data_IF_783732058349
#
_entry.id   IF_783732058349
#
_cell.length_a   1.000
_cell.length_b   1.000
_cell.length_c   1.000
_cell.angle_alpha   90.00
_cell.angle_beta   90.00
_cell.angle_gamma   90.00
#
_symmetry.space_group_name_H-M   'P 1'
#
loop_
_entity.id
_entity.type
_entity.pdbx_description
1 polymer ?
#
# COMPACT_ATOMS: atom_id res chain seq x y z
N UNK A 1 34.55 -4.39 -6.71
CA UNK A 1 34.39 -3.03 -5.64
C UNK A 1 33.68 -3.75 -4.69
N UNK A 2 33.80 -4.04 -2.98
CA UNK A 2 33.44 -4.77 -2.08
C UNK A 2 32.04 -3.55 -1.66
N UNK A 3 31.72 -4.19 -2.08
CA UNK A 3 29.63 -3.71 -1.83
C UNK A 3 29.84 -2.79 0.04
N UNK A 4 29.46 -1.83 -0.02
CA UNK A 4 29.85 -1.54 1.60
C UNK A 4 28.52 -1.78 2.03
N UNK A 5 28.38 -2.85 2.99
CA UNK A 5 27.49 -3.80 3.93
C UNK A 5 27.32 -2.42 4.89
N UNK A 6 26.04 -1.28 4.28
CA UNK A 6 25.91 -0.46 5.55
C UNK A 6 25.10 -1.10 6.78
N UNK A 7 25.91 -1.04 7.94
CA UNK A 7 25.23 -1.92 8.98
C UNK A 7 23.83 -0.99 9.37
N UNK A 8 22.86 -1.92 9.70
CA UNK A 8 21.67 -1.49 10.46
C UNK A 8 21.96 -0.59 11.40
N UNK A 9 21.19 0.69 11.89
CA UNK A 9 21.08 1.26 13.45
C UNK A 9 21.43 0.31 14.17
N UNK A 10 22.14 0.54 14.89
CA UNK A 10 22.11 0.25 15.94
C UNK A 10 21.81 -0.34 17.01
N UNK A 11 20.53 -0.16 16.59
CA UNK A 11 18.94 -0.22 17.40
C UNK A 11 17.86 -0.82 16.36
N UNK A 12 18.17 -1.19 14.97
CA UNK A 12 17.03 -1.53 14.19
C UNK A 12 16.98 -3.04 14.65
N UNK A 13 16.05 -3.62 14.87
CA UNK A 13 15.67 -5.16 14.85
C UNK A 13 16.50 -6.01 13.66
N UNK A 14 16.76 -6.94 13.80
CA UNK A 14 17.92 -8.06 13.23
C UNK A 14 17.39 -8.94 12.25
N UNK A 15 16.23 -9.25 12.41
CA UNK A 15 15.29 -10.23 11.43
C UNK A 15 13.41 -8.88 11.17
N UNK A 16 13.13 -9.70 10.27
CA UNK A 16 11.64 -9.32 9.49
C UNK A 16 10.75 -9.75 11.19
N UNK A 17 10.89 -10.52 11.65
CA UNK A 17 10.04 -11.27 12.82
C UNK A 17 10.24 -10.00 14.01
N UNK A 18 11.23 -9.21 13.71
CA UNK A 18 11.78 -8.47 14.83
C UNK A 18 11.05 -7.14 14.49
N UNK A 19 11.02 -6.91 13.41
CA UNK A 19 10.12 -5.85 13.24
C UNK A 19 8.63 -5.89 13.31
N UNK A 20 8.51 -6.69 12.85
CA UNK A 20 7.04 -7.62 13.31
C UNK A 20 6.70 -6.51 15.08
N UNK A 21 7.21 -7.86 15.58
CA UNK A 21 7.22 -7.23 17.15
C UNK A 21 7.79 -5.95 17.79
N UNK A 22 8.33 -5.38 17.10
CA UNK A 22 8.21 -3.48 17.42
C UNK A 22 6.96 -2.74 17.09
N UNK A 23 6.54 -2.86 15.53
CA UNK A 23 5.36 -2.53 14.63
C UNK A 23 3.96 -2.89 16.24
N UNK A 24 4.02 -4.00 16.29
CA UNK A 24 3.12 -4.64 17.42
C UNK A 24 2.88 -3.85 18.34
N UNK A 25 3.69 -3.29 19.74
CA UNK A 25 4.18 -2.57 20.58
C UNK A 25 3.68 -0.95 19.90
N UNK A 26 3.91 -0.99 18.99
CA UNK A 26 3.82 0.97 18.55
C UNK A 26 1.94 1.03 17.72
N UNK A 27 1.49 -0.38 17.69
CA UNK A 27 -0.34 0.36 17.52
C UNK A 27 -0.88 0.94 18.75
N UNK A 28 -0.57 1.08 19.29
CA UNK A 28 -1.35 1.54 20.57
C UNK A 28 -1.08 3.50 20.39
N UNK A 29 0.18 3.49 20.63
CA UNK A 29 1.15 5.09 19.86
C UNK A 29 0.32 5.33 18.36
N UNK A 30 0.46 4.56 17.47
CA UNK A 30 -0.03 5.29 15.93
C UNK A 30 -1.99 5.38 16.17
N UNK A 31 -2.29 4.86 16.83
CA UNK A 31 -3.82 5.27 17.10
C UNK A 31 -3.69 6.29 18.34
N UNK A 32 -3.32 6.87 19.08
CA UNK A 32 -3.40 7.61 19.72
C UNK A 32 -2.71 9.12 19.07
N UNK A 33 -1.76 9.28 17.61
CA UNK A 33 -1.19 10.11 17.15
C UNK A 33 -2.24 10.06 15.54
N UNK A 34 -3.41 9.09 15.77
CA UNK A 34 -4.18 9.27 13.88
C UNK A 34 -5.16 10.58 14.02
N UNK A 35 -5.57 11.26 15.41
CA UNK A 35 -6.15 12.28 15.16
C UNK A 35 -5.38 13.60 14.48
N UNK A 36 -3.99 13.58 14.92
CA UNK A 36 -3.23 14.63 14.45
C UNK A 36 -2.49 14.42 13.50
N UNK A 37 -2.15 13.17 12.97
CA UNK A 37 -1.89 13.00 11.34
C UNK A 37 -2.83 13.33 10.69
N UNK A 38 -4.23 12.76 10.52
CA UNK A 38 -5.16 13.86 10.27
C UNK A 38 -5.09 15.27 10.22
N UNK A 39 -4.66 16.23 11.12
CA UNK A 39 -5.30 17.33 11.44
C UNK A 39 -3.76 17.83 10.50
N UNK A 40 -2.56 17.00 10.90
CA UNK A 40 -1.23 17.45 9.94
C UNK A 40 -1.32 17.43 7.98
N UNK A 41 -2.33 16.28 7.57
CA UNK A 41 -2.70 16.02 6.56
C UNK A 41 -1.34 15.34 5.65
N UNK A 42 -0.87 14.89 7.17
CA UNK A 42 0.85 13.99 6.51
C UNK A 42 1.13 12.59 7.69
N UNK A 43 2.14 11.97 7.59
CA UNK A 43 2.47 11.59 8.76
C UNK A 43 2.93 12.23 9.98
N UNK A 44 2.38 11.35 10.90
CA UNK A 44 3.13 12.44 11.86
C UNK A 44 4.48 12.24 12.45
N UNK A 45 5.43 13.26 12.41
CA UNK A 45 6.99 12.84 12.57
C UNK A 45 7.37 11.90 13.38
N UNK A 46 6.35 11.89 14.30
CA UNK A 46 7.19 10.27 15.52
C UNK A 46 6.81 8.96 14.88
N UNK A 47 6.14 8.99 14.47
CA UNK A 47 5.17 7.70 13.58
C UNK A 47 6.36 7.27 12.06
N UNK A 48 6.46 8.63 11.70
CA UNK A 48 7.86 8.52 10.67
C UNK A 48 9.17 8.12 11.09
N UNK A 49 9.71 8.41 12.47
CA UNK A 49 10.39 8.28 12.73
C UNK A 49 10.67 6.66 13.49
N UNK A 50 9.65 6.51 14.54
CA UNK A 50 9.75 4.90 14.96
C UNK A 50 9.05 4.05 13.91
N UNK A 51 8.78 4.03 13.07
CA UNK A 51 8.71 3.14 11.67
C UNK A 51 10.11 3.11 11.24
N UNK A 52 10.59 3.82 10.83
CA UNK A 52 11.97 3.82 10.31
C UNK A 52 12.97 3.56 11.22
N UNK A 53 12.94 3.69 12.18
CA UNK A 53 13.99 2.94 13.69
C UNK A 53 13.35 1.32 13.45
N UNK A 54 12.02 1.21 13.97
CA UNK A 54 11.78 -0.11 13.46
C UNK A 54 12.19 -1.12 12.75
N UNK A 55 12.28 -0.24 11.06
CA UNK A 55 13.00 -0.65 10.38
C UNK A 55 12.05 -1.49 9.12
N UNK A 56 11.01 -0.71 8.82
CA UNK A 56 10.07 -0.89 8.23
C UNK A 56 10.29 -1.11 7.04
N UNK A 57 10.71 0.01 6.60
CA UNK A 57 10.53 0.84 4.87
C UNK A 57 11.69 -0.20 4.13
N UNK A 58 12.74 -1.25 5.47
CA UNK A 58 13.71 -2.28 4.70
C UNK A 58 13.02 -3.50 4.65
N UNK A 59 11.38 -4.34 5.07
CA UNK A 59 11.43 -5.29 4.86
C UNK A 59 11.33 -5.60 3.26
N UNK A 60 11.14 -5.33 2.40
CA UNK A 60 11.35 -5.30 0.88
C UNK A 60 12.02 -5.60 0.15
N UNK A 61 13.29 -5.11 0.97
CA UNK A 61 14.58 -4.18 0.49
C UNK A 61 15.36 -5.96 0.25
N UNK A 62 16.30 -5.85 -1.06
CA UNK A 62 17.22 -7.06 -0.42
C UNK A 62 18.64 -6.99 0.31
N UNK A 63 18.78 -8.46 1.19
CA UNK A 63 19.57 -8.39 2.13
C UNK A 63 20.68 -8.04 1.87
N UNK A 64 21.61 -7.73 0.85
CA UNK A 64 22.74 -7.24 0.26
C UNK A 64 22.77 -5.56 0.25
N UNK A 65 22.00 -5.22 0.30
CA UNK A 65 21.88 -3.42 0.10
C UNK A 65 20.89 -3.62 1.76
N UNK A 66 21.01 -3.92 2.97
CA UNK A 66 20.34 -4.06 3.99
C UNK A 66 19.36 -4.24 3.84
N UNK A 67 18.30 -4.59 3.30
CA UNK A 67 17.07 -5.25 3.57
C UNK A 67 16.90 -6.27 4.34
N UNK A 68 15.49 -6.94 4.82
CA UNK A 68 15.13 -8.20 5.02
C UNK A 68 15.05 -8.73 3.84
N UNK A 69 14.41 -8.74 3.09
CA UNK A 69 13.63 -9.81 1.96
C UNK A 69 12.83 -10.14 2.90
N UNK A 70 11.99 -10.04 3.41
CA UNK A 70 11.02 -10.32 4.32
C UNK A 70 9.60 -11.27 3.68
N UNK A 71 9.90 -12.54 3.79
CA UNK A 71 8.37 -12.99 3.76
C UNK A 71 7.13 -12.15 3.34
N UNK A 72 6.28 -12.41 2.64
CA UNK A 72 4.95 -11.74 1.92
C UNK A 72 4.30 -11.63 3.41
N UNK A 73 4.23 -12.86 3.88
CA UNK A 73 3.35 -12.90 5.48
C UNK A 73 3.73 -12.16 6.34
N UNK A 74 4.62 -11.66 6.36
CA UNK A 74 5.23 -11.21 7.50
C UNK A 74 5.10 -9.51 7.53
N UNK A 75 5.33 -9.63 5.83
CA UNK A 75 5.59 -7.73 5.53
C UNK A 75 3.69 -7.19 5.64
N UNK A 76 2.96 -8.57 5.13
CA UNK A 76 1.17 -8.39 4.92
C UNK A 76 0.95 -7.75 6.79
N UNK A 77 1.30 -8.86 7.70
CA UNK A 77 0.94 -8.21 8.96
C UNK A 77 1.69 -7.34 9.51
N UNK A 78 2.48 -7.09 9.01
CA UNK A 78 3.67 -5.56 9.18
C UNK A 78 2.87 -4.58 8.87
N UNK A 79 2.48 -4.26 7.76
CA UNK A 79 1.34 -3.56 6.98
C UNK A 79 0.00 -3.25 7.86
N UNK A 80 -0.56 -4.24 8.04
CA UNK A 80 -1.92 -4.53 8.42
C UNK A 80 -1.76 -4.13 10.00
N UNK A 81 -0.76 -4.31 10.64
CA UNK A 81 -0.72 -3.60 12.29
C UNK A 81 -0.31 -2.32 12.17
N UNK A 82 0.39 -1.56 11.14
CA UNK A 82 0.30 -0.18 11.19
C UNK A 82 -1.31 0.88 10.74
N UNK A 83 -1.59 -0.11 9.71
CA UNK A 83 -2.78 0.01 9.66
C UNK A 83 -3.90 0.02 10.40
N UNK A 84 -4.05 -1.07 11.69
CA UNK A 84 -4.80 -1.09 12.67
C UNK A 84 -5.11 0.12 13.57
N UNK A 85 -3.44 0.38 13.85
CA UNK A 85 -3.38 1.55 14.50
C UNK A 85 -3.85 2.94 14.11
N UNK A 86 -3.09 2.99 12.55
CA UNK A 86 -3.81 4.15 12.07
C UNK A 86 -3.61 4.23 10.43
N UNK A 87 -4.62 3.97 10.10
CA UNK A 87 -5.20 4.00 8.24
C UNK A 87 -4.38 4.68 7.28
N UNK A 88 -4.11 6.06 7.82
CA UNK A 88 -3.32 6.95 6.76
C UNK A 88 -1.97 6.74 6.66
N UNK A 89 -1.64 6.35 8.33
CA UNK A 89 0.02 6.14 8.41
C UNK A 89 0.32 4.62 7.61
N UNK A 90 -0.62 3.85 7.85
CA UNK A 90 -0.56 2.13 7.42
C UNK A 90 -0.42 2.09 5.30
N UNK A 91 -1.35 3.18 5.18
CA UNK A 91 -1.12 3.26 3.44
C UNK A 91 -0.11 3.86 2.96
N UNK A 92 0.55 5.12 3.86
CA UNK A 92 1.61 5.54 3.54
C UNK A 92 2.66 4.60 3.62
N UNK A 93 2.83 3.70 4.26
CA UNK A 93 3.73 2.25 4.72
C UNK A 93 4.01 1.45 3.32
N UNK A 94 2.60 1.23 3.44
CA UNK A 94 2.39 0.15 1.77
C UNK A 94 3.07 0.44 0.92
N UNK A 95 2.59 2.12 0.44
CA UNK A 95 3.45 2.37 -0.71
C UNK A 95 4.40 2.21 -0.87
N UNK A 96 5.28 3.07 0.31
CA UNK A 96 6.72 2.99 0.54
C UNK A 96 7.14 1.80 0.78
N UNK A 97 7.00 0.77 0.86
CA UNK A 97 7.62 -0.55 1.32
C UNK A 97 7.25 -1.13 0.13
N UNK A 98 5.98 -1.35 -0.50
CA UNK A 98 6.04 -1.82 -2.07
C UNK A 98 6.72 -1.04 -3.07
N UNK A 99 6.93 -0.06 -3.31
CA UNK A 99 7.42 0.95 -4.11
C UNK A 99 9.39 0.55 -4.15
N UNK A 100 9.34 0.32 -2.97
CA UNK A 100 11.42 -0.27 -2.43
C UNK A 100 11.85 -1.29 -2.95
N UNK A 101 10.97 -2.02 -3.68
CA UNK A 101 11.10 -3.19 -4.01
C UNK A 101 11.55 -2.51 -6.02
N UNK A 102 11.17 -1.77 -6.26
CA UNK A 102 11.30 -1.09 -7.60
C UNK A 102 12.89 -1.21 -8.32
N UNK A 103 13.77 -0.52 -7.48
CA UNK A 103 14.91 -0.67 -7.68
C UNK A 103 15.72 -1.76 -8.07
N UNK A 104 15.16 -2.77 -7.14
CA UNK A 104 15.73 -4.22 -7.39
C UNK A 104 15.81 -5.01 -9.16
N UNK A 105 14.44 -3.98 -9.38
CA UNK A 105 13.58 -4.74 -10.73
C UNK A 105 15.02 -3.66 -12.22
N UNK A 106 15.40 -2.54 -11.69
CA UNK A 106 15.74 -1.61 -12.65
C UNK A 106 17.58 -2.25 -13.29
N UNK A 107 17.93 -1.76 -13.92
CA UNK A 107 19.30 -1.89 -14.41
C UNK A 107 20.42 -1.94 -12.74
N UNK A 108 21.64 -2.65 -12.75
CA UNK A 108 22.07 -2.71 -11.64
C UNK A 108 22.96 -1.46 -11.01
N UNK A 109 23.01 -0.87 -12.09
CA UNK A 109 24.01 0.66 -11.54
C UNK A 109 22.63 1.56 -11.08
N UNK A 110 21.64 1.45 -11.70
CA UNK A 110 20.01 1.97 -10.74
C UNK A 110 20.43 1.84 -9.70
N UNK A 111 20.18 0.66 -9.43
CA UNK A 111 19.71 -0.09 -7.96
C UNK A 111 20.84 -0.11 -7.15
N UNK A 112 22.40 0.44 -7.72
CA UNK A 112 23.11 0.49 -7.04
C UNK A 112 22.96 2.08 -6.06
N UNK A 113 22.76 2.98 -6.84
CA UNK A 113 22.16 4.58 -6.57
C UNK A 113 21.59 4.62 -5.99
N UNK A 114 20.11 4.18 -6.22
CA UNK A 114 19.06 4.45 -5.64
C UNK A 114 19.34 3.42 -3.57
N UNK A 115 19.71 2.41 -3.90
CA UNK A 115 20.00 1.81 -2.57
C UNK A 115 21.12 2.10 -1.77
N UNK A 116 21.92 3.44 -2.53
CA UNK A 116 22.60 3.86 -1.48
C UNK A 116 22.35 5.13 -0.54
N UNK A 117 21.01 5.86 -0.72
CA UNK A 117 20.05 6.28 -0.44
C UNK A 117 19.84 5.76 1.39
N UNK A 118 19.88 6.76 2.09
CA UNK A 118 19.82 6.64 3.82
C UNK A 118 18.51 6.74 3.76
N UNK A 119 17.75 5.47 4.70
CA UNK A 119 16.36 5.48 4.75
C UNK A 119 15.48 5.32 4.10
N UNK A 120 15.70 5.06 2.61
CA UNK A 120 15.00 4.62 1.34
C UNK A 120 13.84 4.88 1.39
N UNK A 121 12.83 5.37 0.77
CA UNK A 121 11.26 5.93 0.51
C UNK A 121 11.17 5.89 -0.74
N UNK A 122 10.66 5.68 -1.20
CA UNK A 122 10.02 5.26 -2.67
C UNK A 122 8.68 5.52 -2.75
N UNK A 123 8.20 6.33 -3.69
CA UNK A 123 6.97 6.32 -4.07
C UNK A 123 6.66 6.23 -5.55
N UNK A 124 5.56 5.47 -5.92
CA UNK A 124 5.00 5.66 -7.31
C UNK A 124 3.66 6.10 -7.83
N UNK A 125 3.80 6.45 -8.55
CA UNK A 125 1.97 6.90 -9.61
C UNK A 125 2.17 6.37 -11.03
N UNK A 126 1.27 5.11 -11.13
CA UNK A 126 0.92 4.82 -12.29
C UNK A 126 0.48 5.48 -13.40
N UNK A 127 -0.38 6.08 -12.70
CA UNK A 127 -1.71 7.20 -13.50
C UNK A 127 -0.55 8.02 -14.65
N UNK A 128 -1.17 7.47 -16.15
CA UNK A 128 0.31 8.05 -17.10
C UNK A 128 0.21 9.93 -17.50
N UNK A 129 0.13 10.78 -16.61
CA UNK A 129 0.06 11.80 -16.37
C UNK A 129 0.94 12.83 -16.84
N UNK A 130 2.21 11.99 -17.28
CA UNK A 130 3.31 12.81 -17.82
C UNK A 130 4.09 11.95 -18.93
N UNK A 131 4.93 13.11 -19.22
CA UNK A 131 5.81 12.38 -20.59
C UNK A 131 7.63 12.67 -20.27
N UNK A 132 7.79 11.48 -21.22
CA UNK A 132 9.53 11.09 -20.83
C UNK A 132 9.85 11.54 -22.30
N UNK A 133 10.47 11.97 -22.69
CA UNK A 133 10.78 12.64 -24.40
C UNK A 133 12.15 11.87 -24.42
N UNK A 134 12.10 11.40 -25.03
CA UNK A 134 13.75 10.75 -25.21
C UNK A 134 14.66 11.25 -25.52
N UNK A 135 16.14 11.54 -25.19
CA UNK A 135 17.80 11.90 -25.58
C UNK A 135 18.47 10.69 -24.79
N UNK A 136 19.50 11.20 -25.75
CA UNK A 136 20.97 10.28 -25.79
C UNK A 136 21.04 9.61 -24.51
N UNK A 137 21.01 8.70 -24.57
CA UNK A 137 20.73 7.45 -23.31
C UNK A 137 20.26 7.67 -21.92
N UNK A 138 18.89 8.77 -22.53
CA UNK A 138 18.02 9.68 -21.08
C UNK A 138 16.75 9.99 -21.49
N UNK A 139 16.09 10.58 -20.68
CA UNK A 139 14.76 10.87 -20.67
C UNK A 139 14.50 12.33 -20.11
N UNK A 140 14.03 13.13 -20.93
CA UNK A 140 13.60 14.38 -20.32
C UNK A 140 11.91 14.33 -19.57
N UNK A 141 11.77 14.33 -18.80
CA UNK A 141 10.88 13.86 -17.60
C UNK A 141 9.75 15.19 -17.31
N UNK A 142 8.74 15.40 -17.86
CA UNK A 142 7.59 16.53 -17.68
C UNK A 142 6.40 16.18 -17.62
N UNK A 143 5.95 16.74 -15.87
CA UNK A 143 4.14 16.33 -15.81
C UNK A 143 3.76 16.62 -14.64
N UNK A 144 2.51 16.16 -14.55
CA UNK A 144 1.79 16.69 -13.21
C UNK A 144 0.96 15.33 -12.71
N UNK A 145 1.32 14.23 -11.46
CA UNK A 145 0.41 13.38 -10.91
C UNK A 145 -0.15 13.67 -9.85
N UNK A 146 -1.35 13.62 -10.19
CA UNK A 146 -2.68 14.09 -9.23
C UNK A 146 -2.25 13.05 -7.34
N UNK A 147 -2.02 11.52 -8.02
CA UNK A 147 -2.46 11.17 -6.71
C UNK A 147 -1.03 10.59 -5.95
N UNK A 148 -0.41 11.39 -5.88
CA UNK A 148 1.12 11.03 -5.19
C UNK A 148 1.17 10.65 -3.83
N UNK A 149 0.51 9.66 -3.12
CA UNK A 149 0.88 9.25 -1.71
C UNK A 149 2.00 9.17 -1.19
N UNK A 150 1.98 9.86 0.22
CA UNK A 150 3.51 9.86 0.40
C UNK A 150 4.60 10.67 -0.01
N UNK A 151 4.53 11.00 -1.13
CA UNK A 151 5.47 11.78 -1.84
C UNK A 151 5.90 13.36 -0.92
N UNK A 152 5.38 13.86 -0.05
CA UNK A 152 6.19 14.79 0.74
C UNK A 152 7.28 14.01 1.70
N UNK A 153 7.23 12.67 2.01
CA UNK A 153 7.74 11.66 2.97
C UNK A 153 8.99 10.78 2.38
N UNK A 154 8.94 10.50 0.91
CA UNK A 154 9.49 10.22 -0.16
C UNK A 154 11.05 10.60 -0.22
N UNK A 155 12.08 10.13 -0.73
CA UNK A 155 12.99 10.28 -1.31
C UNK A 155 13.45 10.19 -2.91
N UNK A 156 12.74 8.98 -3.54
CA UNK A 156 12.25 8.82 -4.53
C UNK A 156 11.24 8.53 -5.04
N UNK A 157 10.90 8.97 -6.42
CA UNK A 157 9.75 9.20 -6.99
C UNK A 157 9.51 8.76 -7.81
N UNK A 158 8.78 7.26 -8.73
CA UNK A 158 8.43 6.88 -9.61
C UNK A 158 7.19 7.09 -10.39
N UNK A 159 7.27 7.58 -11.30
CA UNK A 159 5.44 8.39 -12.07
C UNK A 159 5.87 7.34 -13.03
N UNK A 160 4.67 7.14 -13.37
CA UNK A 160 4.22 6.59 -14.87
C UNK A 160 4.08 8.04 -16.13
N UNK A 161 5.01 7.75 -17.06
CA UNK A 161 5.03 8.48 -18.54
C UNK A 161 4.54 7.82 -19.61
N UNK A 162 4.15 8.58 -20.11
CA UNK A 162 4.20 8.31 -22.01
C UNK A 162 5.48 8.50 -22.55
N UNK A 163 6.08 7.49 -23.64
CA UNK A 163 7.11 8.24 -24.22
C UNK A 163 6.56 8.18 -25.58
N UNK A 164 6.63 9.84 -25.60
CA UNK A 164 6.19 9.72 -27.58
C UNK A 164 6.73 9.46 -28.90
N UNK A 165 5.98 8.79 -29.70
CA UNK A 165 6.48 8.25 -30.91
C UNK A 165 6.85 6.42 -30.34
N UNK A 166 6.49 5.88 -29.23
CA UNK A 166 6.62 4.46 -28.65
C UNK A 166 4.82 4.12 -29.06
N UNK A 167 4.65 2.87 -30.21
CA UNK A 167 3.33 1.97 -30.29
C UNK A 167 3.60 1.39 -28.90
N UNK A 168 1.85 0.82 -28.95
CA UNK A 168 1.21 0.40 -28.26
C UNK A 168 1.91 0.92 -26.63
N UNK A 169 1.42 1.96 -25.96
CA UNK A 169 1.08 2.32 -24.88
C UNK A 169 2.45 2.59 -24.36
N UNK A 170 3.61 3.07 -24.56
CA UNK A 170 4.89 3.10 -24.11
C UNK A 170 5.09 3.23 -22.73
N UNK A 171 4.11 3.06 -21.82
CA UNK A 171 4.13 3.63 -20.55
C UNK A 171 5.56 2.85 -19.72
N UNK A 172 6.41 4.30 -19.18
CA UNK A 172 7.44 3.97 -18.85
C UNK A 172 7.28 4.21 -16.91
N UNK A 173 8.01 4.04 -16.48
CA UNK A 173 8.36 3.89 -15.01
C UNK A 173 9.79 5.04 -15.02
N UNK A 174 9.89 5.84 -14.58
CA UNK A 174 11.05 7.07 -14.21
C UNK A 174 11.16 7.15 -12.96
N UNK A 175 12.36 7.14 -12.22
CA UNK A 175 12.70 7.00 -11.14
C UNK A 175 13.76 8.51 -11.29
N UNK A 176 13.34 9.32 -10.33
CA UNK A 176 14.07 10.07 -9.53
C UNK A 176 13.77 11.14 -8.42
N UNK A 177 14.88 11.25 -7.97
CA UNK A 177 15.27 12.00 -6.54
C UNK A 177 14.04 12.95 -6.34
N UNK A 178 13.60 12.84 -5.13
CA UNK A 178 12.31 13.43 -4.91
C UNK A 178 12.34 15.17 -4.58
N UNK A 179 13.86 15.10 -4.18
CA UNK A 179 14.24 17.06 -4.26
C UNK A 179 14.37 17.81 -5.89
N UNK A 180 14.05 16.93 -6.91
CA UNK A 180 13.96 17.67 -7.56
C UNK A 180 11.96 17.12 -8.25
N UNK A 181 11.22 17.20 -7.17
CA UNK A 181 9.59 17.08 -7.83
C UNK A 181 9.00 18.06 -6.72
N UNK A 182 8.33 19.10 -7.41
CA UNK A 182 7.81 19.65 -6.48
C UNK A 182 6.31 19.48 -6.11
N UNK A 183 6.08 19.54 -4.73
CA UNK A 183 4.71 18.70 -4.63
C UNK A 183 4.29 19.96 -3.64
N UNK A 184 2.55 20.27 -4.51
CA UNK A 184 1.51 21.22 -4.44
C UNK A 184 0.57 20.54 -3.13
N UNK A 185 0.24 21.22 -2.05
CA UNK A 185 -0.34 21.11 -0.95
C UNK A 185 -1.92 20.94 -0.74
N UNK A 186 -2.23 19.65 -1.71
CA UNK A 186 -3.98 20.16 -2.28
C UNK A 186 -4.66 18.93 -1.81
N UNK A 187 -4.30 18.42 -1.03
CA UNK A 187 -5.21 16.61 -0.63
C UNK A 187 -6.35 17.35 0.36
N UNK A 188 -7.17 17.32 0.08
CA UNK A 188 -8.62 17.68 0.90
C UNK A 188 -9.47 17.14 1.02
N UNK A 189 -8.93 15.68 1.19
CA UNK A 189 -10.36 14.60 0.78
C UNK A 189 -10.93 14.32 2.32
N UNK A 190 -12.16 13.38 2.46
CA UNK A 190 -13.36 13.18 3.21
C UNK A 190 -12.21 12.08 4.42
N UNK A 191 -11.79 11.22 3.69
CA UNK A 191 -11.27 10.17 5.04
C UNK A 191 -9.36 10.26 4.19
N UNK A 192 -9.25 9.03 4.69
CA UNK A 192 -7.16 8.82 4.21
C UNK A 192 -6.57 10.42 4.40
N UNK A 193 -7.01 11.42 5.04
CA UNK A 193 -6.40 12.84 4.95
C UNK A 193 -5.48 12.95 5.43
N UNK A 194 -4.83 12.30 6.27
CA UNK A 194 -3.50 11.90 6.73
C UNK A 194 -2.08 11.72 5.74
N UNK A 195 -2.61 11.10 4.52
CA UNK A 195 -1.66 10.38 3.51
C UNK A 195 -0.87 11.20 2.67
N UNK A 196 -1.28 12.55 3.23
CA UNK A 196 -0.67 13.44 1.72
C UNK A 196 -0.23 13.47 0.97
N UNK A 197 -1.63 12.25 -0.09
CA UNK A 197 -1.95 12.22 -1.36
C UNK A 197 -1.96 13.68 -2.16
N UNK A 198 -0.89 13.96 -2.10
CA UNK A 198 -0.55 15.48 -3.10
C UNK A 198 -0.39 15.35 -4.38
N UNK A 199 -0.09 16.41 -4.92
CA UNK A 199 -0.18 16.54 -6.61
C UNK A 199 1.27 16.73 -6.53
N UNK A 200 2.29 15.91 -7.79
CA UNK A 200 3.38 15.46 -7.85
C UNK A 200 4.03 16.45 -9.03
N UNK A 201 4.78 17.90 -9.57
CA UNK A 201 5.14 17.84 -10.70
C UNK A 201 6.52 17.90 -10.90
N UNK A 202 6.61 17.79 -12.33
CA UNK A 202 8.33 17.89 -12.38
C UNK A 202 8.05 18.76 -13.97
N UNK A 203 9.21 19.30 -13.81
CA UNK A 203 9.42 20.19 -15.36
C UNK A 203 11.00 19.70 -15.16
N UNK A 204 11.08 19.27 -16.68
CA UNK A 204 12.32 18.66 -17.49
C UNK A 204 13.71 18.36 -16.54
N UNK A 205 13.01 17.53 -16.10
CA UNK A 205 14.00 16.32 -15.17
C UNK A 205 14.50 15.93 -16.29
N UNK A 206 15.86 15.55 -16.08
CA UNK A 206 17.34 14.23 -16.39
C UNK A 206 16.93 13.52 -15.98
N UNK A 207 16.44 11.91 -16.37
CA UNK A 207 16.04 10.39 -15.95
C UNK A 207 16.96 9.87 -16.98
N UNK A 208 18.41 9.24 -16.91
CA UNK A 208 18.81 8.35 -17.11
C UNK A 208 18.31 6.91 -17.69
N UNK A 209 18.38 6.02 -18.64
CA UNK A 209 17.37 5.35 -19.04
C UNK A 209 17.87 4.21 -18.51
N UNK A 210 18.98 4.08 -17.53
CA UNK A 210 18.76 2.80 -16.46
C UNK A 210 18.13 3.05 -15.11
N UNK A 211 17.24 4.35 -14.68
CA UNK A 211 16.54 4.57 -14.13
C UNK A 211 15.30 4.39 -14.35
N UNK A 212 14.62 3.60 -15.29
CA UNK A 212 13.42 3.02 -15.99
C UNK A 212 12.97 2.15 -16.66
N UNK A 213 12.17 1.43 -16.46
CA UNK A 213 11.34 0.93 -17.12
C UNK A 213 10.07 0.69 -17.64
N UNK A 214 9.81 -0.61 -18.39
CA UNK A 214 8.14 -0.44 -19.19
C UNK A 214 7.74 -1.22 -17.98
N UNK A 215 5.73 -0.44 -18.11
CA UNK A 215 5.09 -0.59 -17.15
C UNK A 215 4.40 -2.28 -17.78
N UNK A 216 4.74 -2.55 -19.03
CA UNK A 216 4.50 -3.63 -19.68
C UNK A 216 5.33 -4.77 -18.48
N UNK A 217 6.96 -4.52 -19.06
CA UNK A 217 7.73 -5.62 -18.33
C UNK A 217 7.67 -5.61 -16.67
N UNK A 218 6.94 -4.99 -16.07
CA UNK A 218 6.63 -5.09 -14.42
C UNK A 218 5.44 -6.03 -14.48
N UNK A 219 4.39 -5.97 -15.12
CA UNK A 219 3.51 -6.76 -15.39
C UNK A 219 3.63 -8.05 -15.75
N UNK A 220 5.18 -8.41 -16.82
CA UNK A 220 5.10 -9.90 -17.41
C UNK A 220 6.60 -10.36 -16.23
N UNK A 221 7.09 -9.95 -15.56
CA UNK A 221 8.25 -10.16 -14.89
C UNK A 221 9.53 -9.69 -15.44
N UNK A 222 9.45 -9.08 -16.89
CA UNK A 222 10.80 -8.97 -17.29
C UNK A 222 11.39 -8.22 -17.38
N UNK A 223 12.38 -8.08 -16.20
CA UNK A 223 13.56 -7.06 -15.63
C UNK A 223 14.83 -7.04 -16.25
N UNK A 224 15.42 -5.62 -16.10
CA UNK A 224 16.59 -5.30 -16.81
C UNK A 224 17.70 -5.86 -15.72
N UNK A 225 17.26 -6.33 -14.33
CA UNK A 225 18.03 -6.49 -13.61
C UNK A 225 18.99 -7.73 -13.43
N UNK A 226 20.07 -7.82 -13.45
CA UNK A 226 20.63 -8.68 -13.30
C UNK A 226 21.09 -9.38 -12.33
N UNK A 227 21.62 -8.74 -11.33
CA UNK A 227 21.71 -9.18 -9.93
C UNK A 227 21.08 -9.96 -9.37
N UNK A 228 19.30 -9.32 -9.43
CA UNK A 228 18.44 -10.21 -8.92
C UNK A 228 17.50 -11.50 -9.92
N UNK A 229 17.91 -11.51 -11.49
CA UNK A 229 17.55 -12.53 -11.58
C UNK A 229 16.97 -13.60 -11.64
N UNK A 230 18.02 -14.60 -10.35
CA UNK A 230 17.94 -15.40 -9.85
C UNK A 230 17.07 -15.96 -9.10
N UNK A 231 16.43 -15.05 -8.29
CA UNK A 231 15.81 -14.53 -6.92
C UNK A 231 14.70 -14.33 -7.21
N UNK A 232 14.14 -15.72 -6.86
CA UNK A 232 12.30 -15.83 -6.97
C UNK A 232 11.77 -14.80 -6.44
N UNK A 233 12.11 -13.84 -5.32
CA UNK A 233 11.00 -12.48 -4.44
C UNK A 233 11.65 -12.08 -5.40
N UNK A 234 12.51 -11.19 -6.40
CA UNK A 234 12.20 -10.15 -7.20
C UNK A 234 11.97 -10.57 -8.88
N UNK A 235 11.59 -11.61 -9.00
CA UNK A 235 11.58 -12.63 -10.44
C UNK A 235 9.68 -12.79 -10.66
N UNK A 236 8.94 -12.26 -9.83
CA UNK A 236 7.73 -12.15 -9.98
C UNK A 236 7.21 -11.30 -10.57
N UNK A 237 5.89 -11.55 -11.58
CA UNK A 237 5.63 -9.66 -12.26
C UNK A 237 4.79 -8.56 -10.99
N UNK A 238 5.38 -7.93 -10.72
CA UNK A 238 5.25 -6.91 -9.62
C UNK A 238 3.54 -6.26 -9.67
N UNK A 239 3.27 -5.81 -10.99
CA UNK A 239 1.68 -5.82 -10.45
C UNK A 239 0.95 -7.20 -9.36
N UNK A 240 1.49 -7.72 -9.27
CA UNK A 240 1.12 -8.73 -8.94
C UNK A 240 1.31 -8.53 -7.13
N UNK A 241 2.50 -7.77 -7.17
CA UNK A 241 2.99 -7.57 -5.85
C UNK A 241 2.08 -6.55 -5.62
N UNK A 242 2.04 -5.46 -6.32
CA UNK A 242 1.31 -4.00 -5.43
C UNK A 242 0.05 -5.03 -5.24
N UNK A 243 -1.04 -6.05 -5.74
CA UNK A 243 -1.91 -6.14 -5.40
C UNK A 243 -2.07 -7.35 -3.92
N UNK A 244 -0.57 -7.76 -3.67
CA UNK A 244 -0.52 -8.78 -2.28
C UNK A 244 -0.06 -7.82 -1.29
N UNK A 245 0.52 -7.04 -1.67
CA UNK A 245 1.33 -5.69 -0.80
C UNK A 245 0.18 -4.89 0.01
N UNK A 246 -0.83 -4.27 -1.01
CA UNK A 246 -2.06 -3.80 -0.95
C UNK A 246 -3.20 -3.88 0.22
N UNK A 247 -3.12 -5.38 -0.15
CA UNK A 247 -4.58 -5.87 0.50
C UNK A 247 -4.37 -5.89 2.46
N UNK A 248 -3.22 -6.28 2.99
CA UNK A 248 -3.50 -6.01 3.98
C UNK A 248 -3.67 -4.83 4.72
N UNK A 249 -3.31 -3.56 3.98
CA UNK A 249 -3.40 -2.00 4.82
C UNK A 249 -5.34 -2.08 4.89
N UNK A 250 -6.52 -2.13 4.35
CA UNK A 250 -7.67 -2.82 4.16
C UNK A 250 -7.40 -3.50 5.68
N UNK A 251 -7.29 -4.79 5.32
CA UNK A 251 -7.53 -5.96 6.61
C UNK A 251 -6.84 -4.90 7.77
N UNK A 252 -6.25 -4.63 7.81
CA UNK A 252 -5.51 -3.74 9.10
C UNK A 252 -6.53 -2.70 9.28
N UNK A 253 -7.38 -1.72 8.17
CA UNK A 253 -8.68 -1.02 8.86
C UNK A 253 -9.54 -1.57 9.46
N UNK A 254 -9.99 -2.63 9.09
CA UNK A 254 -10.91 -3.89 9.81
C UNK A 254 -10.78 -3.72 11.43
N UNK A 255 -9.60 -4.86 11.25
CA UNK A 255 -9.15 -4.89 12.65
C UNK A 255 -9.31 -3.99 13.65
N UNK A 256 -8.51 -2.33 13.55
CA UNK A 256 -8.58 -1.45 13.80
C UNK A 256 -9.94 -0.96 14.08
N UNK A 257 -11.10 -1.06 13.32
CA UNK A 257 -12.26 -0.86 13.64
C UNK A 257 -12.97 -1.48 14.21
N UNK A 258 -12.86 -2.79 14.16
CA UNK A 258 -13.69 -4.04 15.42
C UNK A 258 -12.75 -4.02 16.80
N UNK A 259 -11.49 -3.44 17.39
CA UNK A 259 -10.62 -2.98 18.02
C UNK A 259 -11.72 -2.07 18.77
N UNK A 260 -12.26 -0.71 18.06
CA UNK A 260 -12.51 0.09 18.81
C UNK A 260 -13.94 -0.06 18.94
N UNK A 261 -14.58 -0.88 18.33
CA UNK A 261 -15.82 -0.93 18.66
C UNK A 261 -15.83 -1.70 19.96
N UNK A 262 -15.05 -3.00 20.01
CA UNK A 262 -14.78 -4.05 21.31
C UNK A 262 -14.59 -3.09 22.71
N UNK A 263 -13.99 -2.38 22.19
CA UNK A 263 -13.47 -1.55 23.16
C UNK A 263 -13.94 -0.79 23.93
N UNK A 264 -14.81 0.07 23.46
CA UNK A 264 -16.36 0.92 23.83
C UNK A 264 -17.55 0.15 24.20
N UNK A 265 -17.74 -0.90 23.61
CA UNK A 265 -18.65 -2.07 24.10
C UNK A 265 -19.30 -2.29 25.46
N UNK A 266 -18.21 -2.59 26.67
CA UNK A 266 -18.37 -2.84 28.05
C UNK A 266 -19.21 -1.56 28.31
N UNK A 267 -19.03 -1.02 27.88
CA UNK A 267 -19.50 0.69 28.81
C UNK A 267 -20.52 1.55 27.82
N UNK A 268 -21.01 0.94 26.92
CA UNK A 268 -22.25 1.95 26.27
C UNK A 268 -23.30 1.46 26.65
N UNK A 269 -24.57 2.52 27.56
CA UNK A 269 -25.66 2.29 28.08
C UNK A 269 -26.47 1.80 27.12
N UNK A 270 -27.57 2.67 27.68
CA UNK A 270 -29.02 2.45 26.72
C UNK A 270 -29.00 2.86 25.29
N UNK A 271 -29.35 1.68 24.66
CA UNK A 271 -29.91 1.68 22.97
C UNK A 271 -31.33 2.66 23.31
N UNK A 272 -31.10 3.94 23.01
CA UNK A 272 -32.69 5.08 22.78
C UNK A 272 -33.43 4.50 22.00
N UNK A 273 -34.92 4.67 22.54
CA UNK A 273 -35.87 4.32 22.04
C UNK A 273 -36.39 2.40 22.31
N UNK A 274 -35.39 2.10 22.68
CA UNK A 274 -35.32 0.60 22.96
C UNK A 274 -35.47 0.28 24.32
N UNK A 275 -36.17 -1.20 24.62
CA UNK A 275 -36.08 -1.48 26.33
C UNK A 275 -34.80 -2.31 26.49
N UNK A 276 -33.60 -1.99 25.81
CA UNK A 276 -32.16 -2.25 26.33
C UNK A 276 -31.12 -1.19 27.30
N UNK A 277 -31.11 -1.18 28.66
CA UNK A 277 -30.56 -0.63 29.04
C UNK A 277 -28.75 -0.30 29.22
N UNK A 278 -28.60 -1.68 28.33
CA UNK A 278 -27.19 -2.04 28.34
C UNK A 278 -27.06 -2.38 26.34
N UNK A 279 -26.04 -1.62 26.03
CA UNK A 279 -25.92 -2.16 24.29
C UNK A 279 -25.74 -3.48 24.20
N UNK A 280 -24.68 -3.59 25.32
CA UNK A 280 -24.07 -5.08 25.08
C UNK A 280 -24.75 -6.52 25.01
N UNK A 281 -26.24 -5.89 25.86
CA UNK A 281 -27.19 -7.27 26.18
C UNK A 281 -27.80 -7.20 24.80
N UNK A 282 -28.07 -6.35 23.84
CA UNK A 282 -29.22 -6.16 23.19
C UNK A 282 -28.74 -7.11 21.99
N UNK A 283 -29.86 -8.35 20.99
CA UNK A 283 -29.55 -8.56 20.40
C UNK A 283 -29.32 -8.37 18.86
N UNK A 284 -29.87 -7.27 18.81
CA UNK A 284 -29.98 -6.77 17.57
C UNK A 284 -27.98 -6.65 17.29
N UNK A 285 -27.95 -6.16 18.56
CA UNK A 285 -26.01 -5.51 18.29
C UNK A 285 -25.16 -7.14 18.05
N UNK A 286 -25.93 -8.01 18.66
CA UNK A 286 -25.04 -9.50 18.70
C UNK A 286 -25.16 -9.86 17.36
N UNK A 287 -26.13 -9.59 16.86
CA UNK A 287 -26.54 -9.89 15.02
C UNK A 287 -25.31 -9.02 14.28
N UNK A 288 -25.57 -7.92 14.63
CA UNK A 288 -24.35 -7.27 13.84
C UNK A 288 -22.75 -7.15 14.10
N UNK A 289 -23.05 -7.52 15.36
CA UNK A 289 -21.11 -7.63 15.37
C UNK A 289 -20.76 -9.14 14.92
N UNK A 290 -21.72 -10.24 14.75
CA UNK A 290 -21.13 -11.50 14.26
C UNK A 290 -21.41 -11.43 12.56
N UNK A 291 -22.04 -10.59 12.23
CA UNK A 291 -21.88 -10.30 10.49
C UNK A 291 -20.49 -9.56 10.30
N UNK A 292 -20.52 -8.69 11.67
CA UNK A 292 -18.84 -7.68 10.90
C UNK A 292 -17.55 -8.89 11.04
N UNK A 293 -18.13 -9.61 12.44
CA UNK A 293 -17.14 -10.55 12.56
C UNK A 293 -16.44 -11.82 11.21
N UNK A 294 -17.84 -11.88 10.52
CA UNK A 294 -17.91 -12.81 9.50
C UNK A 294 -17.01 -11.75 8.41
N UNK A 295 -17.53 -10.59 8.18
CA UNK A 295 -16.89 -10.12 6.87
C UNK A 295 -15.16 -10.30 7.46
N UNK A 296 -14.69 -9.60 8.29
CA UNK A 296 -13.10 -10.09 8.64
C UNK A 296 -12.59 -11.25 8.56
N UNK A 297 -13.30 -12.02 9.45
CA UNK A 297 -12.64 -13.32 8.78
C UNK A 297 -12.33 -13.73 7.42
N UNK A 298 -13.77 -13.82 6.18
CA UNK A 298 -13.39 -13.90 5.00
C UNK A 298 -12.16 -12.53 4.35
N UNK A 299 -12.34 -11.11 4.95
CA UNK A 299 -11.41 -10.70 4.35
C UNK A 299 -9.79 -11.03 4.81
N UNK A 300 -9.75 -11.86 5.86
CA UNK A 300 -8.45 -12.55 6.49
C UNK A 300 -7.66 -13.66 5.78
N UNK A 301 -9.09 -14.80 5.57
CA UNK A 301 -8.99 -15.89 4.44
C UNK A 301 -8.51 -15.30 3.03
N UNK A 302 -8.79 -14.03 2.53
CA UNK A 302 -8.37 -13.88 0.77
C UNK A 302 -7.42 -13.25 0.89
N UNK A 303 -6.83 -12.24 2.16
CA UNK A 303 -5.85 -11.99 2.29
C UNK A 303 -4.34 -13.14 2.36
N UNK A 304 -4.68 -14.26 3.00
CA UNK A 304 -4.07 -15.44 3.08
C UNK A 304 -3.69 -16.28 1.86
N UNK A 305 -4.79 -16.02 1.00
CA UNK A 305 -5.12 -16.65 -0.21
C UNK A 305 -4.90 -15.79 -1.46
N UNK A 306 -4.51 -14.64 -1.71
CA UNK A 306 -3.70 -13.95 -2.29
C UNK A 306 -2.41 -13.74 -2.52
N UNK A 307 -2.20 -13.89 -0.56
CA UNK A 307 -0.64 -13.61 -0.79
C UNK A 307 0.12 -15.37 -1.07
N UNK A 308 -0.42 -16.35 -0.85
CA UNK A 308 -0.52 -18.17 -1.76
C UNK A 308 -0.63 -17.93 -2.97
N UNK A 309 -1.47 -17.11 -3.53
CA UNK A 309 -1.12 -17.19 -4.88
C UNK A 309 -0.01 -16.40 -5.79
N UNK A 310 0.27 -15.16 -4.70
CA UNK A 310 1.49 -14.85 -5.47
C UNK A 310 2.80 -15.81 -5.00
N UNK A 311 2.91 -16.17 -3.85
CA UNK A 311 3.53 -17.00 -3.63
C UNK A 311 3.99 -18.55 -4.89
N UNK A 312 2.65 -18.78 -5.14
CA UNK A 312 2.58 -19.92 -5.94
C UNK A 312 3.38 -19.72 -7.57
N UNK A 313 3.48 -18.40 -7.83
CA UNK A 313 4.05 -17.95 -9.05
C UNK A 313 5.68 -17.71 -9.23
N UNK A 314 6.21 -18.61 -8.55
CA UNK A 314 8.23 -18.55 -8.10
C UNK A 314 8.66 -19.04 -9.03
N UNK A 315 8.05 -19.65 -10.31
CA UNK A 315 8.98 -20.70 -11.46
C UNK A 315 8.47 -20.61 -12.64
N UNK A 316 7.45 -19.78 -12.83
CA UNK A 316 6.78 -19.45 -14.03
C UNK A 316 6.31 -18.49 -14.21
N UNK A 317 6.27 -17.86 -15.39
CA UNK A 317 5.41 -16.45 -15.54
C UNK A 317 3.64 -16.85 -15.02
N UNK A 318 3.65 -15.24 -14.70
CA UNK A 318 1.94 -15.87 -13.98
C UNK A 318 1.18 -15.92 -15.45
N UNK A 319 0.22 -16.73 -15.37
CA UNK A 319 -1.01 -16.65 -16.36
C UNK A 319 -1.59 -15.53 -16.58
N UNK A 320 -2.64 -14.90 -17.27
CA UNK A 320 -3.34 -14.82 -17.03
C UNK A 320 -4.69 -13.74 -16.39
N UNK A 321 -4.79 -15.81 -15.86
CA UNK A 321 -5.80 -16.26 -15.24
C UNK A 321 -5.55 -15.85 -13.63
N UNK A 322 -3.84 -16.11 -13.34
CA UNK A 322 -3.61 -15.81 -12.03
C UNK A 322 -3.13 -14.30 -11.86
N UNK A 323 -2.99 -13.61 -12.39
CA UNK A 323 -3.01 -12.28 -12.71
C UNK A 323 -4.23 -11.38 -12.11
N UNK A 324 -5.33 -12.18 -13.28
CA UNK A 324 -6.83 -11.22 -13.52
C UNK A 324 -7.35 -11.81 -12.00
N UNK A 325 -6.93 -12.87 -11.21
CA UNK A 325 -7.47 -13.77 -10.62
C UNK A 325 -6.54 -12.47 -8.91
N UNK A 326 -5.96 -12.17 -8.96
CA UNK A 326 -4.80 -11.33 -7.86
C UNK A 326 -5.71 -9.78 -7.60
N UNK A 327 -5.87 -9.51 -8.89
CA UNK A 327 -6.47 -8.24 -9.54
C UNK A 327 -7.94 -8.17 -8.72
N UNK A 328 -8.89 -9.19 -8.85
CA UNK A 328 -10.13 -9.51 -8.63
C UNK A 328 -9.99 -10.05 -7.10
N UNK A 329 -8.78 -10.08 -6.51
CA UNK A 329 -9.12 -10.42 -5.06
C UNK A 329 -8.52 -9.30 -3.68
N UNK A 330 -8.35 -8.49 -4.73
CA UNK A 330 -7.66 -6.99 -3.81
C UNK A 330 -9.12 -6.52 -3.67
N UNK A 331 -9.66 -6.20 -4.72
CA UNK A 331 -11.32 -5.75 -4.75
C UNK A 331 -12.38 -6.03 -3.73
N UNK A 332 -12.27 -7.43 -3.66
CA UNK A 332 -12.97 -8.57 -2.97
C UNK A 332 -12.53 -8.29 -1.52
N UNK A 333 -11.14 -8.66 -1.19
CA UNK A 333 -10.78 -7.84 -0.01
C UNK A 333 -11.24 -6.57 0.72
N UNK A 334 -11.06 -6.08 -0.36
CA UNK A 334 -12.05 -4.37 -0.06
C UNK A 334 -13.24 -4.54 0.39
N UNK A 335 -13.76 -4.60 -0.41
CA UNK A 335 -14.81 -4.53 -0.17
C UNK A 335 -15.25 -5.56 0.82
N UNK A 336 -15.22 -6.61 1.48
CA UNK A 336 -15.39 -7.02 2.45
C UNK A 336 -14.80 -6.03 4.02
N UNK A 337 -13.36 -5.76 3.92
CA UNK A 337 -13.16 -4.92 4.88
C UNK A 337 -13.93 -3.77 4.96
N UNK A 338 -14.32 -3.05 3.71
CA UNK A 338 -15.28 -1.88 4.09
C UNK A 338 -16.81 -2.26 4.82
N UNK A 339 -17.36 -3.50 4.41
CA UNK A 339 -18.54 -4.00 4.62
C UNK A 339 -18.95 -4.50 6.60
N UNK A 340 -17.21 -5.05 6.96
CA UNK A 340 -17.00 -5.27 8.56
C UNK A 340 -17.07 -3.63 8.81
N UNK A 341 -16.30 -2.52 8.75
CA UNK A 341 -16.13 -1.51 9.44
C UNK A 341 -17.48 -0.96 9.27
N UNK A 342 -18.02 -0.57 8.39
CA UNK A 342 -19.43 0.35 8.06
C UNK A 342 -20.80 -0.87 8.69
N UNK A 343 -20.55 -2.01 8.69
CA UNK A 343 -21.18 -2.50 9.72
C UNK A 343 -21.07 -2.40 11.42
N UNK A 344 -20.05 -2.11 11.69
CA UNK A 344 -19.82 -2.17 12.82
C UNK A 344 -19.76 -0.18 13.89
N UNK A 345 -19.34 0.39 12.15
CA UNK A 345 -20.14 1.79 12.76
C UNK A 345 -21.61 2.03 12.42
N UNK A 346 -22.35 1.41 11.84
CA UNK A 346 -23.95 1.63 11.91
C UNK A 346 -24.27 0.44 13.63
N UNK A 347 -23.70 -0.26 13.89
CA UNK A 347 -24.00 -1.05 14.93
C UNK A 347 -23.63 0.11 16.17
N UNK A 348 -22.75 1.25 15.72
CA UNK A 348 -22.72 2.40 17.11
C UNK A 348 -23.48 3.29 16.87
N UNK A 349 -23.87 4.16 18.06
CA UNK A 349 -24.45 5.19 18.68
C UNK A 349 -23.90 6.39 18.05
N UNK A 350 -24.48 7.92 18.32
CA UNK A 350 -25.25 8.75 17.45
C UNK A 350 -23.48 9.42 17.91
N UNK A 351 -22.90 9.27 19.30
CA UNK A 351 -21.68 9.97 19.61
C UNK A 351 -20.37 9.45 18.88
N UNK A 352 -20.60 8.09 18.30
CA UNK A 352 -19.40 7.45 17.94
C UNK A 352 -19.34 8.39 16.33
N UNK A 353 -20.27 9.47 16.34
CA UNK A 353 -19.84 9.97 14.65
C UNK A 353 -19.25 11.08 14.92
N UNK A 354 -18.74 11.66 16.45
CA UNK A 354 -18.04 12.81 16.37
C UNK A 354 -16.53 12.54 16.38
N UNK A 355 -15.60 13.23 15.98
CA UNK A 355 -14.54 13.44 15.95
C UNK A 355 -13.33 13.11 16.29
N UNK A 356 -13.93 12.91 17.78
CA UNK A 356 -13.03 12.42 18.84
C UNK A 356 -13.21 10.59 19.04
N UNK A 357 -14.13 10.43 18.69
CA UNK A 357 -14.53 8.77 18.81
C UNK A 357 -13.37 8.43 17.45
N UNK A 358 -12.91 7.42 17.62
CA UNK A 358 -11.89 6.66 16.88
C UNK A 358 -12.61 5.90 15.18
N UNK A 359 -13.34 5.25 15.77
CA UNK A 359 -14.05 4.33 14.60
C UNK A 359 -14.57 5.43 13.49
N UNK A 360 -15.43 6.24 13.52
CA UNK A 360 -15.32 7.47 12.31
C UNK A 360 -14.34 7.28 11.41
N UNK A 361 -13.04 7.79 12.20
CA UNK A 361 -12.21 7.62 11.45
C UNK A 361 -11.93 6.35 10.53
N UNK A 362 -11.80 5.31 11.01
CA UNK A 362 -11.71 4.17 10.12
C UNK A 362 -12.94 3.72 9.34
N UNK A 363 -14.58 4.43 9.43
CA UNK A 363 -15.42 4.80 8.65
C UNK A 363 -14.77 5.37 7.34
N UNK A 364 -14.48 6.46 7.61
CA UNK A 364 -14.45 7.95 6.70
C UNK A 364 -13.19 6.96 5.73
N UNK A 365 -11.62 6.56 6.54
CA UNK A 365 -10.90 5.85 5.58
C UNK A 365 -11.10 4.60 5.01
N UNK A 366 -11.78 4.28 5.03
CA UNK A 366 -12.12 2.55 4.21
C UNK A 366 -12.76 3.28 3.25
N UNK A 367 -13.94 4.06 3.39
CA UNK A 367 -14.80 4.36 2.57
C UNK A 367 -14.37 5.33 1.35
N UNK A 368 -12.95 6.26 1.87
CA UNK A 368 -12.20 6.54 0.90
C UNK A 368 -11.21 5.60 0.03
N UNK A 369 -10.45 5.05 0.67
CA UNK A 369 -9.52 3.96 0.15
C UNK A 369 -10.27 3.04 -0.61
N UNK A 370 -11.35 2.74 -1.05
CA UNK A 370 -12.38 1.88 -1.77
C UNK A 370 -12.81 2.39 -2.89
N UNK A 371 -11.91 3.90 -2.84
CA UNK A 371 -12.43 4.20 -4.11
C UNK A 371 -10.85 4.37 -4.93
N UNK A 372 -9.94 4.05 -4.57
CA UNK A 372 -8.50 3.91 -5.14
C UNK A 372 -8.29 2.81 -6.39
N UNK A 373 -8.14 3.53 -7.71
CA UNK A 373 -8.00 2.84 -9.21
C UNK A 373 -8.26 1.31 -8.95
N UNK A 374 -6.42 1.05 -8.20
CA UNK A 374 -6.28 -0.72 -8.14
C UNK A 374 -6.93 -1.54 -7.22
N UNK A 375 -8.17 -0.61 -6.43
CA UNK A 375 -8.43 -1.29 -5.16
C UNK A 375 -10.27 -1.55 -4.91
N UNK A 376 -10.79 -1.01 -6.10
CA UNK A 376 -11.81 -0.40 -6.49
C UNK A 376 -12.38 -2.25 -7.40
N UNK A 377 -13.34 -2.82 -6.48
CA UNK A 377 -13.87 -4.17 -7.22
C UNK A 377 -14.33 -4.16 -8.46
N UNK A 378 -14.98 -3.32 -9.10
CA UNK A 378 -15.60 -2.77 -10.31
C UNK A 378 -14.97 -4.15 -11.58
N UNK A 379 -13.39 -3.17 -11.67
CA UNK A 379 -12.75 -3.28 -12.76
C UNK A 379 -11.99 -4.50 -12.76
N UNK A 380 -11.57 -5.13 -11.49
CA UNK A 380 -10.94 -6.12 -10.87
C UNK A 380 -11.78 -7.38 -11.25
N UNK A 381 -13.02 -7.13 -10.99
CA UNK A 381 -14.30 -8.49 -11.35
C UNK A 381 -14.63 -8.62 -12.60
N UNK A 382 -14.55 -7.56 -13.42
CA UNK A 382 -15.10 -7.49 -15.11
C UNK A 382 -13.13 -8.18 -15.32
N UNK A 383 -12.44 -8.01 -15.28
CA UNK A 383 -11.31 -8.51 -16.02
C UNK A 383 -11.08 -9.65 -15.40
N UNK A 384 -11.77 -10.15 -14.11
CA UNK A 384 -11.73 -11.87 -13.27
C UNK A 384 -12.73 -12.21 -14.61
N UNK A 385 -13.88 -12.24 -14.43
CA UNK A 385 -15.08 -12.70 -15.00
C UNK A 385 -15.29 -13.05 -16.63
N UNK A 386 -14.13 -12.00 -16.84
CA UNK A 386 -13.99 -11.57 -18.59
C UNK A 386 -13.12 -13.28 -18.76
N UNK A 387 -11.79 -13.58 -18.06
CA UNK A 387 -10.92 -14.50 -18.02
C UNK A 387 -11.64 -15.68 -17.36
N UNK A 388 -12.44 -16.07 -16.58
CA UNK A 388 -13.21 -17.30 -16.57
C UNK A 388 -14.11 -17.79 -17.28
N UNK A 389 -14.81 -16.02 -18.24
CA UNK A 389 -15.76 -16.91 -19.61
C UNK A 389 -14.67 -16.97 -20.95
N UNK A 390 -13.64 -16.85 -20.82
CA UNK A 390 -12.55 -17.38 -21.86
C UNK A 390 -12.19 -16.42 -22.72
N UNK A 391 -12.65 -15.12 -22.56
CA UNK A 391 -12.78 -13.64 -23.21
C UNK A 391 -10.99 -12.93 -22.60
N UNK A 392 -10.73 -12.30 -23.31
CA UNK A 392 -9.10 -11.31 -23.45
C UNK A 392 -9.55 -10.18 -22.23
N UNK A 393 -8.56 -10.40 -21.85
CA UNK A 393 -8.81 -8.90 -20.55
C UNK A 393 -8.79 -7.54 -21.30
N UNK A 394 -9.77 -6.74 -20.83
CA UNK A 394 -9.88 -5.43 -21.31
C UNK A 394 -9.20 -4.38 -20.43
N UNK A 395 -8.10 -4.97 -19.87
CA UNK A 395 -7.09 -3.86 -19.05
C UNK A 395 -5.75 -4.53 -19.69
N UNK A 396 -4.75 -3.24 -19.62
CA UNK A 396 -3.42 -3.69 -20.18
C UNK A 396 -2.48 -3.88 -18.90
N UNK A 397 -3.03 -3.64 -17.61
CA UNK A 397 -2.33 -3.74 -16.30
C UNK A 397 -3.58 -4.79 -15.93
N UNK A 398 -3.08 -6.32 -16.18
CA UNK A 398 -3.76 -7.39 -15.27
C UNK A 398 -2.22 -8.03 -14.57
#
# INVERSE_FOLDING_TARGET
MSAVLRSLPSHAPRTAEGVLAEVNALVGQLRARAPETERLRRMHPDNLRDLTEAGVFRLAMPTDVGGYQAGEDIVAEVLAQISRGCPSTGWMCTIMVVANVIPALLADEAADEIYATPDLRTTATIAPTGQAVPVDGAYRVTGQWTWNTAGVHSNWFAPACVVPGEEDWGLRLTLMPTAEVEHQDNWRAAGMAGTATNIAMVNDVFVPSARTILVNDLADGRYPARRYSGVPYFSRPFVMYINAGSAPALLGMARGAMDCFMQTLPTRGAITYTGWSKAAEAPLLHHQLAKAQYHLEAAEMFTSRLSALYRGVLHTPATIMERAQARAYIGHIASLSRACVNQLFEASSASHTLLAADIQRYFRDINVLHQHAAIQPNSGDEVYGRVLAGLEPNSEIV
#
